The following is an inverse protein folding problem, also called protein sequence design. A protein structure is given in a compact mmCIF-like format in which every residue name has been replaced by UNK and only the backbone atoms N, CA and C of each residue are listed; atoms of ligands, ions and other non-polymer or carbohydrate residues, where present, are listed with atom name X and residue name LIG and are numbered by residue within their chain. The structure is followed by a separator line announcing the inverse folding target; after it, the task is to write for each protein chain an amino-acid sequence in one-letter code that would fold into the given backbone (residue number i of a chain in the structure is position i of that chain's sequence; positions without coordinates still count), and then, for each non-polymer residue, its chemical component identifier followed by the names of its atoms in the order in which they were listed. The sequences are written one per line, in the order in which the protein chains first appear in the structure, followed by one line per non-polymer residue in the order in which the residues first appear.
data_IF_978864047989
#
_entry.id   IF_978864047989
#
_cell.length_a   1.000
_cell.length_b   1.000
_cell.length_c   1.000
_cell.angle_alpha   90.00
_cell.angle_beta   90.00
_cell.angle_gamma   90.00
#
_symmetry.space_group_name_H-M   'P 1'
#
loop_
_entity.id
_entity.type
_entity.pdbx_description
1 polymer ?
#
# COMPACT_ATOMS: atom_id res chain seq x y z
N UNK A 1 -7.10 22.28 -14.52
CA UNK A 1 -6.66 20.96 -14.67
C UNK A 1 -7.66 19.82 -14.23
N UNK A 2 -7.98 19.23 -14.76
CA UNK A 2 -9.37 18.57 -15.47
C UNK A 2 -9.29 17.42 -13.73
N UNK A 3 -10.58 17.57 -13.35
CA UNK A 3 -11.36 16.39 -12.39
C UNK A 3 -10.28 14.96 -12.00
N UNK A 4 -10.31 14.44 -13.16
CA UNK A 4 -10.14 13.19 -13.49
C UNK A 4 -8.63 12.68 -12.65
N UNK A 5 -7.15 14.07 -13.14
CA UNK A 5 -6.42 14.10 -12.41
C UNK A 5 -6.59 14.02 -10.35
N UNK A 6 -7.42 14.82 -10.10
CA UNK A 6 -7.47 14.80 -8.90
C UNK A 6 -8.31 13.38 -8.08
N UNK A 7 -8.91 12.75 -8.86
CA UNK A 7 -9.56 11.40 -8.50
C UNK A 7 -8.60 10.50 -8.52
N UNK A 8 -7.27 11.04 -9.43
CA UNK A 8 -6.20 9.68 -8.98
C UNK A 8 -5.47 10.03 -8.57
N UNK A 9 -5.68 11.14 -7.33
CA UNK A 9 -4.91 11.18 -6.44
C UNK A 9 -4.18 9.48 -5.62
N UNK A 10 -3.11 10.14 -5.71
CA UNK A 10 -2.32 8.57 -5.12
C UNK A 10 -3.09 8.18 -3.95
N UNK A 11 -3.52 7.20 -3.74
CA UNK A 11 -4.04 6.37 -2.54
C UNK A 11 -3.02 5.89 -1.49
N UNK A 12 -1.89 6.01 -1.54
CA UNK A 12 -0.94 5.91 -0.28
C UNK A 12 -0.57 7.02 -0.45
N UNK A 13 0.43 7.78 0.95
CA UNK A 13 1.42 8.50 1.18
C UNK A 13 2.83 8.29 0.35
N UNK A 14 3.75 8.86 -0.12
CA UNK A 14 4.94 8.80 -0.02
C UNK A 14 5.74 8.01 0.46
N UNK A 15 5.46 7.56 2.16
CA UNK A 15 6.28 6.84 3.12
C UNK A 15 5.59 5.33 2.96
N UNK A 16 4.30 5.35 3.43
CA UNK A 16 3.82 4.33 2.93
C UNK A 16 3.66 3.22 1.57
N UNK A 17 4.28 4.55 -0.18
CA UNK A 17 4.58 3.48 -1.02
C UNK A 17 6.49 3.09 -1.50
N UNK A 18 7.09 4.02 -0.08
CA UNK A 18 8.31 3.62 0.16
C UNK A 18 8.73 2.48 0.87
N UNK A 19 7.91 2.35 1.80
CA UNK A 19 7.72 0.76 2.79
C UNK A 19 7.04 -0.17 2.09
N UNK A 20 6.23 -0.07 1.00
CA UNK A 20 5.56 -0.92 -0.05
C UNK A 20 6.89 -1.36 -1.04
N UNK A 21 8.02 -0.69 -1.21
CA UNK A 21 8.88 -0.94 -2.25
C UNK A 21 9.87 -1.66 -1.83
N UNK A 22 9.68 -1.29 -0.76
CA UNK A 22 11.41 -2.12 0.47
C UNK A 22 10.49 -3.31 0.24
N UNK A 23 9.48 -3.50 1.11
CA UNK A 23 9.07 -5.07 0.95
C UNK A 23 8.89 -5.91 -0.17
N UNK A 24 8.56 -4.97 -1.22
CA UNK A 24 9.07 -5.76 -2.70
C UNK A 24 10.49 -6.34 -2.82
N UNK A 25 10.78 -5.53 -3.06
CA UNK A 25 12.79 -5.35 -3.31
C UNK A 25 13.16 -6.61 -2.15
N UNK A 26 12.82 -6.53 -1.20
CA UNK A 26 13.74 -7.26 -0.18
C UNK A 26 12.69 -8.64 -0.01
N UNK A 27 11.35 -8.79 -0.82
CA UNK A 27 10.85 -9.60 -0.97
C UNK A 27 11.20 -10.47 -1.70
N UNK A 28 11.30 -9.84 -2.97
CA UNK A 28 12.23 -10.45 -4.36
C UNK A 28 13.46 -11.01 -4.13
N UNK A 29 14.73 -10.30 -3.04
CA UNK A 29 15.33 -10.79 -2.53
C UNK A 29 15.54 -12.07 -2.26
N UNK A 30 14.71 -12.15 -0.93
CA UNK A 30 13.98 -13.62 -0.12
C UNK A 30 14.32 -14.73 -1.31
N UNK A 31 13.22 -14.51 -2.15
CA UNK A 31 12.47 -15.28 -3.25
C UNK A 31 14.07 -16.05 -3.75
N UNK A 32 14.52 -15.15 -4.12
CA UNK A 32 15.75 -15.64 -5.18
C UNK A 32 16.62 -16.56 -4.44
N UNK A 33 16.86 -15.93 -2.81
CA UNK A 33 17.85 -16.77 -1.96
C UNK A 33 17.27 -18.32 -1.95
N UNK A 34 16.13 -18.06 -1.30
CA UNK A 34 15.24 -19.06 -0.96
C UNK A 34 14.84 -20.45 -2.12
N UNK A 35 14.36 -19.76 -3.46
CA UNK A 35 13.83 -20.30 -3.92
C UNK A 35 14.59 -20.86 -5.38
N UNK A 36 14.94 -20.09 -5.46
CA UNK A 36 16.26 -19.72 -6.73
C UNK A 36 17.43 -20.18 -6.36
N UNK A 37 17.69 -20.48 -5.21
CA UNK A 37 18.97 -21.47 -4.35
C UNK A 37 20.20 -20.53 -4.60
N UNK A 38 20.02 -18.82 -4.34
CA UNK A 38 20.99 -18.05 -4.78
C UNK A 38 21.71 -17.34 -3.45
N UNK A 39 22.28 -18.89 -2.35
CA UNK A 39 22.35 -18.80 -1.18
C UNK A 39 23.89 -18.63 -1.68
N UNK A 40 24.67 -17.69 -1.09
CA UNK A 40 26.14 -16.77 -1.17
C UNK A 40 26.90 -17.92 -0.41
N UNK A 41 27.76 -19.02 -1.16
CA UNK A 41 28.89 -19.42 -0.16
C UNK A 41 30.09 -18.51 -0.15
N UNK A 42 30.51 -17.55 -0.64
CA UNK A 42 31.54 -16.25 -0.39
C UNK A 42 31.14 -15.33 -0.77
N UNK A 43 32.03 -14.33 0.08
CA UNK A 43 31.79 -12.89 -0.62
C UNK A 43 33.09 -12.28 -0.82
N UNK A 44 33.82 -13.04 -2.57
CA UNK A 44 35.20 -12.50 -2.81
C UNK A 44 35.59 -11.35 -2.55
N UNK A 45 34.48 -10.37 -2.43
CA UNK A 45 35.07 -8.92 -2.33
C UNK A 45 35.21 -8.43 -0.94
N UNK A 46 35.20 -9.52 -0.60
CA UNK A 46 35.32 -9.14 1.77
C UNK A 46 36.40 -10.27 1.93
N UNK A 47 36.82 -11.65 1.12
CA UNK A 47 37.45 -12.48 1.87
C UNK A 47 36.70 -13.31 2.52
N UNK A 48 35.65 -13.35 2.95
CA UNK A 48 34.89 -14.13 3.64
C UNK A 48 34.14 -15.57 3.04
N UNK A 49 34.36 -16.90 3.61
CA UNK A 49 33.71 -17.93 3.46
C UNK A 49 32.77 -18.14 3.92
N UNK A 50 31.68 -18.35 3.30
CA UNK A 50 30.49 -18.82 4.78
C UNK A 50 30.74 -20.22 5.20
N UNK A 51 30.14 -20.66 5.87
CA UNK A 51 30.52 -22.01 6.48
C UNK A 51 28.95 -22.32 6.60
N UNK A 52 28.34 -23.40 6.66
CA UNK A 52 27.24 -23.92 7.07
C UNK A 52 26.13 -23.02 7.74
N UNK A 53 27.08 -23.10 8.83
CA UNK A 53 26.28 -22.00 10.02
C UNK A 53 26.26 -20.87 9.51
N UNK A 54 26.90 -20.06 9.27
CA UNK A 54 26.67 -18.66 9.09
C UNK A 54 25.84 -18.63 7.55
N UNK A 55 25.66 -19.70 6.98
CA UNK A 55 24.69 -19.28 5.58
C UNK A 55 22.77 -19.55 6.48
N UNK A 56 23.02 -20.48 7.71
CA UNK A 56 21.65 -19.90 8.42
C UNK A 56 21.75 -19.21 9.14
N UNK A 57 22.50 -18.35 9.51
CA UNK A 57 22.44 -17.31 10.03
C UNK A 57 22.08 -15.75 9.04
N UNK A 58 22.38 -16.04 8.01
CA UNK A 58 22.36 -15.45 7.19
C UNK A 58 20.46 -15.21 6.49
N UNK A 59 20.05 -16.75 6.38
CA UNK A 59 18.86 -16.87 6.14
C UNK A 59 18.18 -16.62 7.30
N UNK A 60 18.17 -16.83 8.56
CA UNK A 60 17.66 -16.39 9.93
C UNK A 60 17.37 -14.73 9.89
N UNK A 61 18.69 -13.60 9.67
CA UNK A 61 18.29 -12.47 9.43
C UNK A 61 18.01 -11.72 8.50
N UNK A 62 17.46 -12.90 6.95
CA UNK A 62 16.73 -11.67 6.01
C UNK A 62 14.82 -11.99 6.09
N UNK A 63 15.24 -13.59 6.80
CA UNK A 63 13.93 -13.87 7.39
C UNK A 63 13.16 -12.67 8.80
N UNK A 64 14.02 -12.60 9.79
CA UNK A 64 13.54 -11.14 10.58
C UNK A 64 13.44 -10.04 10.05
N UNK A 65 14.44 -9.63 8.74
CA UNK A 65 14.09 -7.87 7.78
C UNK A 65 12.80 -8.40 7.03
N UNK A 66 12.44 -9.77 6.83
CA UNK A 66 11.19 -9.26 6.16
C UNK A 66 9.96 -9.56 6.77
N UNK A 67 10.07 -10.39 8.05
CA UNK A 67 8.86 -10.03 9.12
C UNK A 67 8.73 -8.54 9.35
N UNK A 68 9.86 -7.69 9.88
CA UNK A 68 10.02 -6.73 10.22
C UNK A 68 8.96 -5.79 8.69
N UNK A 69 9.53 -6.02 7.50
CA UNK A 69 8.65 -5.28 6.46
C UNK A 69 7.42 -5.30 6.18
N UNK A 70 7.40 -6.37 6.64
CA UNK A 70 6.13 -7.05 6.52
C UNK A 70 4.93 -6.19 7.68
N UNK A 71 4.96 -6.31 8.85
CA UNK A 71 4.96 -5.58 10.05
C UNK A 71 4.92 -3.67 9.78
N UNK A 72 5.88 -3.62 9.32
CA UNK A 72 6.21 -2.24 8.93
C UNK A 72 4.91 -1.46 8.24
N UNK A 73 5.06 -1.98 6.81
CA UNK A 73 3.73 -2.22 5.71
C UNK A 73 2.35 -2.33 6.08
N UNK A 74 2.15 -3.42 7.21
CA UNK A 74 1.09 -3.78 7.46
C UNK A 74 0.71 -2.23 8.33
N UNK A 75 1.16 -1.71 9.46
CA UNK A 75 1.26 -0.77 10.57
C UNK A 75 1.14 0.82 9.18
N UNK A 76 1.84 0.79 8.56
CA UNK A 76 1.76 1.89 7.94
C UNK A 76 -0.16 2.39 6.76
N UNK A 77 0.42 0.77 6.16
CA UNK A 77 -1.55 0.82 5.66
C UNK A 77 -2.50 1.13 6.05
N UNK A 78 -2.43 0.45 7.39
CA UNK A 78 -3.87 0.30 8.30
C UNK A 78 -3.95 1.87 9.07
N UNK A 79 -2.73 2.46 9.29
CA UNK A 79 -2.51 4.17 9.47
C UNK A 79 -3.45 5.03 8.44
N UNK A 80 -2.93 4.91 7.23
CA UNK A 80 -3.60 5.80 6.24
C UNK A 80 -5.06 5.11 5.45
N UNK A 81 -5.28 4.09 5.65
CA UNK A 81 -7.02 3.46 5.63
C UNK A 81 -7.98 3.99 6.64
N UNK A 82 -7.54 4.67 7.91
CA UNK A 82 -7.99 5.19 9.23
C UNK A 82 -8.38 6.60 9.07
N UNK A 83 -6.76 6.91 8.40
CA UNK A 83 -6.68 8.95 8.38
C UNK A 83 -7.71 8.93 7.98
N UNK A 84 -7.71 8.41 6.38
CA UNK A 84 -8.59 8.25 4.84
C UNK A 84 -10.35 8.82 5.29
N UNK A 85 -10.62 7.71 6.44
CA UNK A 85 -12.29 7.93 7.02
C UNK A 85 -12.21 9.04 7.73
N UNK A 86 -11.12 9.90 8.81
CA UNK A 86 -11.32 10.83 9.63
C UNK A 86 -11.29 12.04 8.83
N UNK A 87 -10.53 12.23 7.52
CA UNK A 87 -10.68 13.45 7.21
C UNK A 87 -11.70 13.80 5.95
N UNK A 88 -12.61 12.87 5.73
CA UNK A 88 -13.65 12.53 5.00
C UNK A 88 -15.07 13.38 6.02
N UNK A 89 -14.68 12.91 7.08
CA UNK A 89 -15.38 13.11 8.41
C UNK A 89 -15.65 14.99 8.43
N UNK A 90 -14.25 15.21 8.93
CA UNK A 90 -14.31 17.14 8.83
C UNK A 90 -14.50 18.01 7.63
N UNK A 91 -14.06 17.04 6.16
CA UNK A 91 -14.29 17.57 5.23
C UNK A 91 -15.99 18.16 4.68
N UNK A 92 -16.59 17.01 5.49
CA UNK A 92 -17.93 16.99 5.50
C UNK A 92 -18.71 17.46 6.25
N UNK A 93 -18.33 18.13 7.19
CA UNK A 93 -18.74 19.16 8.29
C UNK A 93 -18.74 20.74 7.92
N UNK A 94 -17.82 21.07 7.64
CA UNK A 94 -17.32 22.09 7.41
C UNK A 94 -17.66 22.24 5.78
N UNK A 95 -18.03 21.51 4.73
CA UNK A 95 -18.75 21.70 3.67
C UNK A 95 -20.10 21.73 3.78
N UNK A 96 -20.91 21.28 4.85
CA UNK A 96 -22.01 21.13 5.36
C UNK A 96 -22.79 22.66 5.56
N UNK A 97 -21.63 23.43 6.18
CA UNK A 97 -22.29 24.94 6.27
C UNK A 97 -22.58 25.75 5.28
N UNK A 98 -21.23 25.11 4.35
CA UNK A 98 -20.62 26.30 2.80
C UNK A 98 -22.13 26.28 2.07
N UNK A 99 -22.39 24.45 2.12
CA UNK A 99 -23.28 23.91 1.10
C UNK A 99 -24.74 24.41 1.64
N UNK A 100 -24.95 24.21 2.78
CA UNK A 100 -26.41 25.04 2.91
C UNK A 100 -26.73 25.89 2.35
N UNK A 101 -25.96 27.47 2.67
CA UNK A 101 -26.02 28.30 2.33
C UNK A 101 -26.33 28.50 0.64
N UNK A 102 -24.87 27.77 -0.09
CA UNK A 102 -25.12 27.70 -1.63
C UNK A 102 -26.45 27.14 -2.00
N UNK A 103 -26.81 25.50 -2.02
CA UNK A 103 -27.71 25.09 -2.10
C UNK A 103 -29.17 25.65 -1.89
N UNK A 104 -29.39 26.42 -1.04
CA UNK A 104 -30.43 27.56 -0.96
C UNK A 104 -30.61 28.64 -1.99
N UNK A 105 -29.97 28.75 -2.90
CA UNK A 105 -29.48 29.46 -3.89
C UNK A 105 -29.55 28.61 -5.51
N UNK A 106 -28.82 27.74 -5.32
CA UNK A 106 -28.90 26.61 -6.29
C UNK A 106 -30.11 25.92 -6.75
N UNK A 107 -30.79 25.50 -5.57
CA UNK A 107 -32.06 24.78 -5.66
C UNK A 107 -33.46 26.03 -6.23
N UNK A 108 -32.97 26.90 -6.08
CA UNK A 108 -33.86 28.00 -6.31
C UNK A 108 -33.69 28.30 -8.16
N UNK A 109 -32.61 28.29 -8.32
CA UNK A 109 -32.82 28.30 -9.73
C UNK A 109 -32.51 26.90 -10.65
N UNK A 110 -32.16 25.80 -9.86
CA UNK A 110 -31.56 24.53 -10.72
C UNK A 110 -33.30 23.91 -10.74
N UNK A 111 -34.32 24.38 -10.20
CA UNK A 111 -35.84 23.38 -10.37
C UNK A 111 -36.45 23.04 -11.64
N UNK A 112 -35.24 23.37 -12.81
CA UNK A 112 -35.22 23.23 -14.45
C UNK A 112 -34.48 21.92 -14.85
N UNK A 113 -33.21 21.65 -14.64
CA UNK A 113 -32.78 20.68 -15.04
C UNK A 113 -31.46 20.31 -13.96
N UNK A 114 -31.40 18.81 -13.85
CA UNK A 114 -30.65 18.22 -12.33
C UNK A 114 -30.51 16.73 -12.68
N UNK A 115 -31.84 15.66 -13.40
CA UNK A 115 -31.36 14.73 -12.83
C UNK A 115 -30.58 13.46 -13.49
N UNK A 116 -29.29 13.98 -14.16
CA UNK A 116 -28.69 13.10 -14.70
C UNK A 116 -26.99 12.67 -13.81
N UNK A 117 -26.71 13.55 -13.06
CA UNK A 117 -25.63 13.68 -12.44
C UNK A 117 -24.98 12.78 -11.21
N UNK A 118 -25.78 12.17 -10.73
CA UNK A 118 -25.73 11.30 -9.66
C UNK A 118 -24.97 9.88 -9.72
N UNK A 119 -25.10 9.40 -11.01
CA UNK A 119 -25.16 8.13 -11.03
C UNK A 119 -23.82 7.56 -11.08
N UNK A 120 -22.54 8.75 -11.95
CA UNK A 120 -21.18 8.63 -12.05
C UNK A 120 -20.18 8.78 -10.87
N UNK A 121 -20.80 9.71 -9.99
CA UNK A 121 -19.89 9.41 -8.75
C UNK A 121 -19.76 8.55 -7.41
N UNK A 122 -21.04 7.67 -7.63
CA UNK A 122 -21.25 6.62 -6.88
C UNK A 122 -19.98 5.72 -7.76
N UNK A 123 -20.24 5.12 -8.59
CA UNK A 123 -19.08 4.22 -9.61
C UNK A 123 -17.77 4.29 -9.62
N UNK A 124 -17.33 5.87 -9.70
CA UNK A 124 -15.66 6.29 -8.97
C UNK A 124 -15.71 6.02 -7.59
N UNK A 125 -16.38 5.56 -6.90
CA UNK A 125 -15.89 5.81 -5.36
C UNK A 125 -15.62 4.21 -4.91
N UNK A 126 -16.75 3.07 -5.72
CA UNK A 126 -15.74 1.63 -5.60
C UNK A 126 -14.48 1.40 -6.18
N UNK A 127 -13.93 1.79 -7.58
CA UNK A 127 -13.22 1.64 -8.37
C UNK A 127 -11.64 1.99 -7.29
N UNK A 128 -11.64 3.50 -6.63
CA UNK A 128 -10.68 3.47 -5.64
C UNK A 128 -10.87 2.52 -4.15
N UNK A 129 -11.54 2.01 -3.53
CA UNK A 129 -11.74 1.00 -2.60
C UNK A 129 -11.28 -0.24 -3.49
N UNK A 130 -11.58 -0.70 -4.38
CA UNK A 130 -10.74 -2.14 -5.36
C UNK A 130 -9.41 -1.86 -5.23
N UNK A 131 -8.86 -0.64 -5.63
CA UNK A 131 -7.49 -0.10 -6.36
C UNK A 131 -6.57 -0.38 -5.07
N UNK A 132 -7.14 0.72 -3.30
CA UNK A 132 -6.75 0.83 -2.53
C UNK A 132 -6.26 -1.07 -2.03
N UNK A 133 -7.70 -1.61 -1.70
CA UNK A 133 -7.15 -3.46 -1.39
C UNK A 133 -6.32 -4.00 -2.42
N UNK A 134 -6.28 -3.82 -3.44
CA UNK A 134 -5.34 -4.45 -4.60
C UNK A 134 -3.66 -4.17 -3.88
N UNK A 135 -3.48 -2.77 -4.00
CA UNK A 135 -2.11 -2.31 -3.84
C UNK A 135 -1.70 -3.06 -2.14
N UNK A 136 -2.42 -2.87 -1.18
CA UNK A 136 -2.11 -3.77 -0.41
C UNK A 136 -2.17 -5.19 -0.36
N UNK A 137 -3.08 -5.77 -1.08
CA UNK A 137 -3.57 -6.90 -0.44
C UNK A 137 -1.76 -8.12 -1.55
N UNK A 138 -1.54 -7.36 -2.56
CA UNK A 138 -0.32 -7.85 -3.42
C UNK A 138 1.13 -7.83 -2.65
N UNK A 139 1.29 -6.30 -2.36
CA UNK A 139 2.96 -6.52 -1.51
C UNK A 139 2.88 -7.73 -0.27
N UNK A 140 1.38 -7.39 0.33
CA UNK A 140 1.42 -8.49 1.71
C UNK A 140 1.39 -10.05 1.61
N UNK A 141 0.59 -10.15 0.53
CA UNK A 141 0.69 -11.92 -0.18
C UNK A 141 2.29 -12.15 -0.62
N UNK A 142 3.11 -11.37 -1.45
CA UNK A 142 4.21 -11.32 -1.42
C UNK A 142 5.18 -11.40 -0.40
N UNK A 143 4.92 -10.55 0.21
CA UNK A 143 6.30 -10.83 1.67
C UNK A 143 5.44 -12.18 2.33
N UNK A 144 4.41 -12.34 2.26
CA UNK A 144 4.34 -13.79 3.66
C UNK A 144 4.54 -14.81 2.65
N UNK A 145 4.42 -14.97 1.21
CA UNK A 145 5.14 -16.09 0.77
C UNK A 145 7.01 -16.04 0.28
N UNK A 146 7.47 -14.56 0.66
CA UNK A 146 8.77 -14.77 0.74
C UNK A 146 9.41 -15.21 1.98
N UNK A 147 8.63 -14.75 3.00
CA UNK A 147 9.00 -15.09 4.60
C UNK A 147 8.85 -16.81 4.58
N UNK A 148 7.70 -17.39 3.87
CA UNK A 148 7.43 -18.50 3.78
C UNK A 148 8.36 -19.47 3.42
N UNK A 149 9.13 -19.14 2.02
CA UNK A 149 9.96 -19.53 1.45
C UNK A 149 11.55 -19.60 1.87
N UNK A 150 11.95 -18.29 2.77
CA UNK A 150 12.98 -18.56 3.85
C UNK A 150 13.22 -18.71 4.76
N UNK A 151 11.55 -19.49 5.33
CA UNK A 151 11.17 -20.46 6.34
C UNK A 151 11.45 -22.06 6.40
N UNK A 152 11.35 -22.25 5.01
CA UNK A 152 11.54 -23.43 4.59
C UNK A 152 12.76 -24.01 4.15
N UNK A 153 13.40 -22.84 3.99
CA UNK A 153 15.13 -23.67 3.70
C UNK A 153 15.75 -23.10 4.60
N UNK A 154 15.28 -22.25 5.52
CA UNK A 154 16.05 -22.46 7.36
C UNK A 154 16.47 -23.82 7.73
#
# INVERSE_FOLDING_TARGET
MSVLAERLKEPFTETTRKVRNHLMAAGTIGVLVADVGIIPSKISALGIEFTNIEQSNLLKLLLAIMIYYIVTFSIYSLSELSSSKLSESENNFENIGEKIKTRGLINFLDSEIGEKHDFQNTKSSLLRVFRSLYEIAVPLVWGLYSAYALYKVL
#
